data_IF_737722275021
#
_entry.id   IF_737722275021
#
_cell.length_a   1.000
_cell.length_b   1.000
_cell.length_c   1.000
_cell.angle_alpha   90.00
_cell.angle_beta   90.00
_cell.angle_gamma   90.00
#
_symmetry.space_group_name_H-M   'P 1'
#
loop_
_entity.id
_entity.type
_entity.pdbx_description
1 polymer ?
#
# COMPACT_ATOMS: atom_id res chain seq x y z
N UNK A 1 13.39 4.05 27.46
CA UNK A 1 13.92 5.77 28.36
C UNK A 1 12.36 6.58 27.17
N UNK A 2 11.60 6.97 27.62
CA UNK A 2 10.27 7.25 27.20
C UNK A 2 9.29 8.49 27.41
N UNK A 3 10.29 9.37 28.54
CA UNK A 3 9.23 10.41 29.11
C UNK A 3 10.00 11.85 27.85
N UNK A 4 10.48 11.85 26.76
CA UNK A 4 10.66 12.84 25.62
C UNK A 4 9.62 13.87 24.66
N UNK A 5 9.65 12.40 24.23
CA UNK A 5 7.96 13.24 22.79
C UNK A 5 7.56 14.00 23.09
N UNK A 6 6.02 13.66 24.46
CA UNK A 6 5.26 14.22 25.20
C UNK A 6 5.44 15.98 24.98
N UNK A 7 7.12 16.52 25.38
CA UNK A 7 6.88 18.14 25.86
C UNK A 7 7.20 18.58 24.36
N UNK A 8 8.17 17.72 23.55
CA UNK A 8 8.52 18.52 22.11
C UNK A 8 7.56 19.01 21.06
N UNK A 9 6.03 18.46 21.14
CA UNK A 9 5.09 19.21 20.78
C UNK A 9 4.25 19.81 21.46
N UNK A 10 4.13 20.76 22.91
CA UNK A 10 3.24 21.29 23.37
C UNK A 10 4.54 22.31 23.25
N UNK A 11 6.04 22.44 23.28
CA UNK A 11 6.78 23.87 23.30
C UNK A 11 6.88 24.42 21.67
N UNK A 12 6.78 23.16 20.88
CA UNK A 12 6.24 23.96 19.33
C UNK A 12 5.04 24.53 19.06
N UNK A 13 3.77 24.37 19.89
CA UNK A 13 2.61 25.04 19.93
C UNK A 13 2.45 26.10 20.46
N UNK A 14 3.23 26.35 22.17
CA UNK A 14 3.53 27.68 22.35
C UNK A 14 3.84 28.73 21.98
N UNK A 15 5.36 27.91 21.46
CA UNK A 15 6.39 28.87 20.88
C UNK A 15 5.66 29.62 19.20
N UNK A 16 5.11 28.81 18.89
CA UNK A 16 3.57 29.25 17.54
C UNK A 16 2.94 30.82 18.01
N UNK A 17 2.36 30.14 19.30
CA UNK A 17 1.38 31.63 19.44
C UNK A 17 2.37 32.79 19.93
N UNK A 18 3.45 33.18 20.36
CA UNK A 18 3.83 33.47 20.85
C UNK A 18 4.84 34.41 19.47
N UNK A 19 4.86 34.06 18.63
CA UNK A 19 5.77 34.59 17.06
C UNK A 19 4.08 35.38 16.78
N UNK A 20 2.97 34.51 16.42
CA UNK A 20 2.47 34.67 15.72
C UNK A 20 1.44 36.32 16.60
N UNK A 21 1.38 36.53 17.92
CA UNK A 21 0.67 37.73 18.72
C UNK A 21 2.00 38.47 18.50
N UNK A 22 3.04 38.21 18.19
CA UNK A 22 4.33 39.57 17.80
C UNK A 22 4.16 39.87 16.41
N UNK A 23 3.83 39.31 15.37
CA UNK A 23 3.66 39.66 14.21
C UNK A 23 2.29 40.67 13.99
N UNK A 24 1.45 40.24 14.44
CA UNK A 24 0.30 41.29 14.54
C UNK A 24 0.44 42.28 15.03
N UNK A 25 0.89 42.96 15.90
CA UNK A 25 1.42 43.99 16.89
C UNK A 25 2.51 44.94 16.23
N UNK A 26 3.57 44.13 15.61
CA UNK A 26 5.20 45.14 15.38
C UNK A 26 5.13 44.26 13.92
N UNK A 27 3.96 44.62 12.42
CA UNK A 27 4.72 44.05 11.70
C UNK A 27 6.03 44.43 10.96
N UNK A 28 6.25 45.55 10.79
CA UNK A 28 7.77 46.35 10.72
C UNK A 28 8.41 45.58 11.13
N UNK A 29 8.43 45.91 12.36
CA UNK A 29 9.51 45.25 12.98
C UNK A 29 9.84 43.33 13.00
N UNK A 30 9.13 42.91 12.99
CA UNK A 30 9.14 41.61 13.05
C UNK A 30 9.68 41.63 11.33
N UNK A 31 9.65 42.32 10.18
CA UNK A 31 10.25 42.14 9.20
C UNK A 31 12.29 42.80 9.43
N UNK A 32 12.08 43.43 9.72
CA UNK A 32 13.09 44.33 10.00
C UNK A 32 14.11 43.43 10.73
N UNK A 33 13.78 42.94 12.06
CA UNK A 33 14.71 41.64 12.56
C UNK A 33 14.20 40.74 12.51
N UNK A 34 13.94 39.94 11.24
CA UNK A 34 14.15 38.82 10.70
C UNK A 34 13.47 37.60 11.45
N UNK A 35 12.01 37.82 12.46
CA UNK A 35 11.93 37.01 13.57
C UNK A 35 11.29 35.81 12.64
N UNK A 36 10.72 36.14 11.46
CA UNK A 36 10.85 34.37 10.89
C UNK A 36 11.69 33.17 10.89
N UNK A 37 12.66 33.80 10.53
CA UNK A 37 14.11 32.80 10.77
C UNK A 37 14.47 32.51 11.60
N UNK A 38 14.33 33.27 12.73
CA UNK A 38 14.46 32.77 14.17
C UNK A 38 13.23 31.82 14.76
N UNK A 39 11.78 32.04 14.29
CA UNK A 39 11.10 31.10 14.53
C UNK A 39 11.59 29.60 14.37
N UNK A 40 12.02 29.49 12.84
CA UNK A 40 12.04 28.64 11.95
C UNK A 40 13.60 27.89 12.55
N UNK A 41 14.25 28.38 12.89
CA UNK A 41 15.32 27.62 13.89
C UNK A 41 15.59 26.88 15.25
N UNK A 42 13.81 27.51 16.12
CA UNK A 42 13.57 27.46 17.15
C UNK A 42 12.61 26.17 17.12
N UNK A 43 11.74 26.18 16.29
CA UNK A 43 10.68 24.94 16.18
C UNK A 43 11.59 23.65 15.49
N UNK A 44 12.29 24.15 14.82
CA UNK A 44 12.89 22.59 13.80
C UNK A 44 13.83 21.82 14.52
N UNK A 45 13.87 21.58 15.97
CA UNK A 45 14.76 20.69 16.57
C UNK A 45 13.45 19.86 17.05
N UNK A 46 12.17 20.24 17.56
CA UNK A 46 11.39 19.58 17.75
C UNK A 46 10.43 18.80 17.30
N UNK A 47 10.28 19.13 15.91
CA UNK A 47 9.87 18.48 14.83
C UNK A 47 10.85 16.84 14.28
N UNK A 48 12.20 17.23 14.46
CA UNK A 48 13.21 16.12 14.04
C UNK A 48 12.74 14.99 14.69
N UNK A 49 11.80 14.66 15.85
CA UNK A 49 11.72 13.23 16.44
C UNK A 49 10.30 12.60 15.29
N UNK A 50 9.61 13.45 14.93
CA UNK A 50 8.13 13.09 14.55
C UNK A 50 8.00 12.90 13.10
N UNK A 51 9.21 12.85 12.27
CA UNK A 51 9.14 12.13 10.93
C UNK A 51 10.34 11.22 11.17
N UNK A 52 11.42 10.29 11.97
CA UNK A 52 12.27 9.88 11.88
C UNK A 52 12.71 9.34 12.85
N UNK A 53 12.34 8.58 13.95
CA UNK A 53 13.47 7.19 15.17
C UNK A 53 14.22 6.02 14.94
N UNK A 54 15.49 6.14 15.30
CA UNK A 54 16.36 5.84 14.13
C UNK A 54 16.85 4.24 13.12
N UNK A 55 15.87 3.46 13.25
CA UNK A 55 15.93 2.39 12.61
C UNK A 55 15.86 1.85 11.02
N UNK A 56 15.43 2.89 9.84
CA UNK A 56 15.84 2.35 8.26
C UNK A 56 14.20 1.75 8.28
N UNK A 57 13.04 1.85 9.13
CA UNK A 57 11.68 2.22 8.67
C UNK A 57 10.92 3.65 8.33
N UNK A 58 10.04 4.04 7.53
CA UNK A 58 9.76 4.96 7.31
C UNK A 58 8.72 5.55 8.29
N UNK A 59 8.78 6.62 8.52
CA UNK A 59 8.32 7.47 10.15
C UNK A 59 7.73 9.26 9.18
N UNK A 60 7.88 9.78 8.01
CA UNK A 60 6.90 10.23 7.17
C UNK A 60 5.61 10.18 7.26
N UNK A 61 5.34 9.11 7.72
CA UNK A 61 4.89 7.61 7.98
C UNK A 61 4.03 7.22 8.93
N UNK A 62 4.41 7.66 10.61
CA UNK A 62 3.68 7.78 11.93
C UNK A 62 2.75 8.49 11.77
N UNK A 63 2.37 10.12 11.44
CA UNK A 63 0.81 10.95 12.11
C UNK A 63 0.63 12.44 11.11
N UNK A 64 0.35 12.37 10.29
CA UNK A 64 0.65 13.67 9.50
C UNK A 64 0.09 14.79 9.68
N UNK A 65 -1.04 15.28 9.98
CA UNK A 65 -1.94 16.78 9.58
C UNK A 65 -1.70 17.29 11.06
N UNK A 66 -1.63 16.68 12.54
CA UNK A 66 -0.85 17.88 13.19
C UNK A 66 0.25 18.29 13.11
N UNK A 67 1.06 17.55 12.49
CA UNK A 67 2.07 17.89 11.29
C UNK A 67 2.24 18.73 9.71
N UNK A 68 1.20 19.11 9.44
CA UNK A 68 0.60 19.12 8.24
C UNK A 68 -0.23 20.68 8.28
N UNK A 69 -1.27 20.30 9.88
CA UNK A 69 -1.49 22.41 10.46
C UNK A 69 -0.63 22.79 11.13
N UNK A 70 0.34 22.26 12.34
CA UNK A 70 1.33 22.87 12.43
C UNK A 70 2.32 23.51 11.63
N UNK A 71 2.30 22.60 10.27
CA UNK A 71 3.32 23.49 9.29
C UNK A 71 2.55 24.46 8.12
N UNK A 72 0.80 24.87 8.83
CA UNK A 72 0.03 25.48 8.56
C UNK A 72 -0.44 26.83 9.00
N UNK A 73 0.05 26.38 10.57
CA UNK A 73 -0.13 27.26 11.65
C UNK A 73 1.48 28.16 11.53
N UNK A 74 2.28 27.04 10.99
CA UNK A 74 4.00 28.13 11.19
C UNK A 74 3.85 28.90 9.56
N UNK A 75 2.92 28.17 8.94
CA UNK A 75 3.06 28.71 7.33
C UNK A 75 2.33 30.47 7.47
N UNK A 76 1.52 30.39 8.36
CA UNK A 76 1.17 32.10 8.41
C UNK A 76 2.25 32.93 9.27
N UNK A 77 2.82 32.48 10.29
CA UNK A 77 3.94 32.87 10.59
C UNK A 77 5.00 33.38 9.72
N UNK A 78 5.22 32.50 9.19
CA UNK A 78 6.95 31.86 8.68
C UNK A 78 6.46 32.77 6.94
N UNK A 79 5.40 32.77 6.95
CA UNK A 79 5.29 33.76 5.39
C UNK A 79 5.59 34.89 5.55
N UNK A 80 7.25 35.59 5.06
CA UNK A 80 7.22 37.34 5.11
C UNK A 80 6.19 37.92 4.16
N UNK A 81 5.72 38.74 4.31
CA UNK A 81 4.45 39.64 3.37
C UNK A 81 5.98 40.22 2.04
N UNK A 82 5.11 40.68 1.08
CA UNK A 82 6.02 40.60 -0.08
C UNK A 82 6.84 41.64 -0.48
N UNK A 83 8.21 41.48 -0.06
CA UNK A 83 9.16 42.64 -0.13
C UNK A 83 10.61 42.32 0.59
N UNK A 84 10.88 41.45 1.13
CA UNK A 84 12.04 40.78 1.25
C UNK A 84 12.98 40.59 0.10
N UNK A 85 14.10 41.37 -0.02
CA UNK A 85 15.43 41.19 -0.94
C UNK A 85 15.70 39.81 -1.49
N UNK A 86 15.91 39.77 -2.25
CA UNK A 86 16.81 38.55 -2.83
C UNK A 86 18.35 38.18 -2.38
N UNK A 87 18.63 36.66 -1.60
CA UNK A 87 19.06 36.05 -1.77
C UNK A 87 19.27 34.55 -0.62
N UNK A 88 17.91 34.50 0.33
CA UNK A 88 17.90 33.57 1.00
C UNK A 88 16.88 32.70 0.85
N UNK A 89 17.05 31.47 1.92
CA UNK A 89 15.91 30.54 1.79
C UNK A 89 14.71 31.38 2.78
N UNK A 90 13.50 30.79 2.17
CA UNK A 90 12.50 31.24 3.44
C UNK A 90 12.78 30.55 4.64
N UNK A 91 11.88 31.14 6.33
CA UNK A 91 11.95 30.40 6.84
C UNK A 91 11.09 29.32 6.90
N UNK A 92 10.32 29.12 6.20
CA UNK A 92 9.44 27.55 6.09
C UNK A 92 10.36 26.76 5.41
N UNK A 93 11.33 27.12 4.35
CA UNK A 93 11.96 25.97 3.86
C UNK A 93 13.43 25.63 4.65
N UNK A 94 13.68 26.56 5.08
CA UNK A 94 14.16 26.09 6.61
C UNK A 94 13.87 25.11 7.39
N UNK A 95 12.59 25.18 7.94
CA UNK A 95 12.16 24.40 8.80
C UNK A 95 12.50 23.05 8.24
N UNK A 96 11.72 23.14 7.13
CA UNK A 96 11.68 21.74 6.45
C UNK A 96 13.22 20.52 6.13
N UNK A 97 14.21 21.56 5.64
CA UNK A 97 15.49 20.96 5.79
C UNK A 97 16.36 20.49 7.21
N UNK A 98 15.37 20.85 8.23
CA UNK A 98 15.58 20.47 9.66
C UNK A 98 15.21 19.25 10.31
N UNK A 99 14.20 18.65 9.21
CA UNK A 99 13.23 17.45 9.80
C UNK A 99 13.85 16.10 9.90
N UNK A 100 15.06 16.15 9.13
CA UNK A 100 15.20 14.75 8.04
C UNK A 100 16.07 13.72 8.58
N UNK A 101 16.07 13.12 9.72
CA UNK A 101 17.31 12.13 10.46
C UNK A 101 16.81 11.07 11.67
N UNK A 102 17.17 9.71 11.55
CA UNK A 102 16.19 8.43 11.17
C UNK A 102 15.50 8.14 12.02
N UNK A 103 14.44 6.96 11.86
CA UNK A 103 13.61 6.23 10.74
C UNK A 103 12.42 4.59 11.31
N UNK A 104 11.67 4.90 11.62
CA UNK A 104 11.62 3.31 12.89
C UNK A 104 9.55 3.13 13.15
N UNK A 105 8.92 3.59 12.71
CA UNK A 105 7.22 2.87 12.68
C UNK A 105 6.54 2.63 11.04
N UNK A 106 5.49 1.95 11.42
CA UNK A 106 5.21 1.62 9.35
C UNK A 106 3.78 2.53 9.77
N UNK A 107 3.53 2.61 8.41
CA UNK A 107 3.88 3.66 7.15
C UNK A 107 2.86 4.52 6.81
N UNK A 108 1.25 4.06 6.69
CA UNK A 108 -0.01 4.46 6.33
C UNK A 108 -0.55 5.08 7.75
N UNK A 109 0.17 5.23 8.54
CA UNK A 109 -0.19 5.96 10.10
C UNK A 109 0.19 7.38 10.26
N UNK A 110 1.47 7.96 8.80
CA UNK A 110 1.24 9.25 8.52
C UNK A 110 0.50 10.11 7.62
N UNK A 111 -0.07 9.16 6.92
CA UNK A 111 -1.22 9.63 6.04
C UNK A 111 -3.05 9.38 6.60
N UNK A 112 -2.58 8.77 7.58
CA UNK A 112 -4.37 8.58 8.10
C UNK A 112 -4.81 9.27 9.22
N UNK A 113 -3.66 9.32 10.19
CA UNK A 113 -4.00 9.62 11.64
C UNK A 113 -4.65 11.01 11.99
N UNK A 114 -4.28 12.17 10.83
CA UNK A 114 -4.81 13.50 11.06
C UNK A 114 -5.28 13.66 9.52
N UNK A 115 -6.06 12.38 9.05
CA UNK A 115 -7.22 13.09 8.00
C UNK A 115 -8.38 14.18 8.91
N UNK A 116 -8.50 13.46 10.07
CA UNK A 116 -9.45 14.25 10.29
C UNK A 116 -9.07 15.90 10.87
N UNK A 117 -8.36 16.42 10.28
CA UNK A 117 -7.54 17.98 10.76
C UNK A 117 -7.41 18.38 8.83
N UNK A 118 -7.62 18.38 7.80
CA UNK A 118 -7.31 18.34 6.59
C UNK A 118 -8.49 17.85 5.67
N UNK A 119 -9.65 17.43 5.78
CA UNK A 119 -10.32 16.59 4.98
C UNK A 119 -9.49 15.26 4.18
N UNK A 120 -9.93 14.40 3.35
CA UNK A 120 -9.25 13.64 2.12
C UNK A 120 -8.94 14.63 1.48
N UNK A 121 -9.74 15.06 1.06
CA UNK A 121 -10.02 16.41 -0.69
C UNK A 121 -8.37 17.29 -0.52
N UNK A 122 -7.74 17.63 0.58
CA UNK A 122 -6.47 18.20 1.16
C UNK A 122 -5.29 17.32 0.95
N UNK A 123 -5.36 15.97 1.41
CA UNK A 123 -4.43 15.26 1.34
C UNK A 123 -4.69 14.36 0.22
N UNK A 124 -5.30 14.41 -1.04
CA UNK A 124 -5.35 13.71 -2.13
C UNK A 124 -3.79 13.85 -3.13
N UNK A 125 -3.61 14.88 -3.36
CA UNK A 125 -2.22 15.19 -3.73
C UNK A 125 -1.41 14.07 -3.05
N UNK A 126 -0.69 14.05 -1.75
CA UNK A 126 -0.14 13.55 -0.72
C UNK A 126 -0.31 12.50 -1.17
N UNK A 127 -1.66 11.16 -1.11
CA UNK A 127 -1.84 10.31 -1.24
C UNK A 127 -1.45 9.57 -2.95
N UNK A 128 -1.31 10.50 -3.95
CA UNK A 128 -1.14 10.62 -5.27
C UNK A 128 0.56 10.03 -5.22
N UNK A 129 1.43 11.05 -4.84
CA UNK A 129 2.62 10.81 -4.45
C UNK A 129 3.54 9.63 -3.98
N UNK A 130 2.76 9.14 -2.71
CA UNK A 130 2.54 7.76 -2.01
C UNK A 130 2.27 6.54 -2.98
N UNK A 131 1.39 6.19 -3.70
CA UNK A 131 0.66 5.65 -4.74
C UNK A 131 2.24 5.41 -5.92
N UNK A 132 2.74 7.03 -6.04
CA UNK A 132 3.62 6.84 -7.49
C UNK A 132 4.62 6.70 -6.92
N UNK A 133 5.58 6.32 -4.90
CA UNK A 133 6.45 5.75 -4.82
C UNK A 133 6.21 4.63 -4.69
N UNK A 134 4.94 4.17 -4.00
CA UNK A 134 4.80 2.41 -4.11
C UNK A 134 4.92 1.74 -5.33
N UNK A 135 4.02 2.41 -6.57
CA UNK A 135 5.01 1.86 -7.59
C UNK A 135 5.83 1.81 -8.33
N UNK A 136 6.58 2.79 -7.73
CA UNK A 136 8.03 3.16 -8.46
C UNK A 136 9.12 1.31 -7.71
N UNK A 137 8.14 1.62 -6.06
CA UNK A 137 9.05 0.51 -5.23
C UNK A 137 8.53 -1.26 -5.88
N UNK A 138 7.04 -0.98 -6.41
CA UNK A 138 6.63 -2.41 -7.22
C UNK A 138 7.16 -2.49 -8.13
N UNK A 139 7.57 -1.60 -9.44
CA UNK A 139 7.98 -2.03 -10.43
C UNK A 139 8.83 -3.17 -10.88
N UNK A 140 8.71 -4.14 -11.50
CA UNK A 140 9.93 -5.31 -11.90
C UNK A 140 9.79 -6.45 -10.50
N UNK A 141 8.76 -6.24 -9.55
CA UNK A 141 8.63 -7.40 -8.60
C UNK A 141 7.47 -7.84 -9.09
N UNK A 142 7.39 -9.00 -8.14
CA UNK A 142 6.37 -10.36 -8.08
C UNK A 142 5.71 -10.12 -5.96
N UNK A 143 4.88 -11.06 -5.89
CA UNK A 143 4.59 -10.76 -5.06
C UNK A 143 5.23 -11.65 -3.64
N UNK A 144 6.55 -12.39 -4.15
CA UNK A 144 7.76 -12.47 -3.21
C UNK A 144 8.41 -11.60 -2.98
N UNK A 145 9.09 -10.76 -3.78
CA UNK A 145 9.45 -9.76 -3.58
C UNK A 145 9.12 -8.44 -3.00
N UNK A 146 8.05 -8.27 -3.13
CA UNK A 146 7.08 -6.73 -2.45
C UNK A 146 6.69 -7.69 -1.06
N UNK A 147 7.12 -6.96 -0.19
CA UNK A 147 5.97 -7.18 1.12
C UNK A 147 4.99 -6.88 1.27
N UNK A 148 4.57 -8.19 1.63
CA UNK A 148 2.26 -7.88 1.53
C UNK A 148 1.96 -6.34 2.06
N UNK A 149 2.57 -6.52 3.50
CA UNK A 149 2.39 -5.18 5.03
C UNK A 149 2.43 -3.60 4.34
N UNK A 150 4.12 -3.63 3.03
CA UNK A 150 4.13 -2.53 3.13
C UNK A 150 3.13 -1.57 1.97
N UNK A 151 2.41 -2.21 1.41
CA UNK A 151 1.04 -2.26 0.43
C UNK A 151 -0.29 -2.15 1.15
N UNK A 152 -0.97 -3.33 1.79
CA UNK A 152 -2.08 -3.46 2.73
C UNK A 152 -2.20 -2.34 3.67
N UNK A 153 -1.21 -1.85 4.03
CA UNK A 153 -1.10 -0.77 4.91
C UNK A 153 -1.72 0.12 4.61
N UNK A 154 -1.56 0.71 3.44
CA UNK A 154 -2.46 1.91 2.63
C UNK A 154 -4.47 1.78 2.37
N UNK A 155 -4.50 0.64 2.40
CA UNK A 155 -5.82 -0.13 1.83
C UNK A 155 -7.03 0.84 2.84
N UNK A 156 -7.01 1.34 4.18
CA UNK A 156 -7.81 2.48 5.26
C UNK A 156 -7.59 3.31 4.88
N UNK A 157 -6.32 4.01 4.21
CA UNK A 157 -5.58 5.76 4.46
C UNK A 157 -5.87 6.08 3.26
N UNK A 158 -5.66 5.66 1.49
CA UNK A 158 -5.95 6.51 0.84
C UNK A 158 -7.48 6.60 0.75
N UNK A 159 -8.43 7.45 -0.06
CA UNK A 159 -9.60 7.24 -0.26
C UNK A 159 -9.87 6.31 -1.59
N UNK A 160 -11.53 6.02 -1.46
CA UNK A 160 -11.49 4.56 -2.82
C UNK A 160 -11.43 5.07 -3.87
N UNK A 161 -11.48 6.45 -4.04
CA UNK A 161 -11.08 6.46 -5.96
C UNK A 161 -9.41 6.63 -6.00
N UNK A 162 -8.16 7.49 -5.16
CA UNK A 162 -7.07 7.20 -5.35
C UNK A 162 -6.36 5.64 -5.01
N UNK A 163 -7.66 4.73 -3.74
CA UNK A 163 -6.85 3.31 -4.09
C UNK A 163 -7.10 2.04 -5.54
N UNK A 164 -8.55 2.50 -5.55
CA UNK A 164 -8.05 2.39 -7.15
C UNK A 164 -7.95 2.56 -7.92
N UNK A 165 -7.43 3.59 -7.95
CA UNK A 165 -6.28 4.63 -9.30
C UNK A 165 -5.20 3.66 -9.10
N UNK A 166 -4.36 3.49 -7.89
CA UNK A 166 -3.27 3.05 -7.59
C UNK A 166 -3.04 1.78 -8.04
N UNK A 167 -4.37 0.73 -7.24
CA UNK A 167 -4.56 -0.79 -7.62
C UNK A 167 -4.35 -1.15 -9.29
N UNK A 168 -5.52 -0.21 -9.62
CA UNK A 168 -5.85 -0.70 -11.46
C UNK A 168 -5.24 0.19 -12.59
N UNK A 169 -5.69 1.32 -12.00
CA UNK A 169 -5.67 2.71 -12.98
C UNK A 169 -3.93 2.88 -13.80
N UNK A 170 -2.91 3.51 -12.66
CA UNK A 170 -1.72 2.80 -12.43
C UNK A 170 -1.03 1.76 -12.31
N UNK A 171 -1.95 0.95 -12.36
CA UNK A 171 -1.22 -0.89 -12.58
C UNK A 171 -0.06 -1.02 -12.25
N UNK A 172 -0.33 -0.73 -10.10
CA UNK A 172 0.52 -1.04 -9.49
C UNK A 172 0.75 -2.77 -8.68
N UNK A 173 -0.74 -2.90 -8.56
CA UNK A 173 -0.91 -3.93 -8.13
C UNK A 173 -0.95 -5.10 -8.69
N UNK A 174 -2.28 -4.99 -9.93
CA UNK A 174 -2.84 -5.91 -10.75
C UNK A 174 -1.60 -6.76 -11.25
N UNK A 175 -0.27 -5.78 -12.25
CA UNK A 175 0.55 -6.85 -13.24
C UNK A 175 1.76 -7.27 -12.14
N UNK A 176 1.81 -7.05 -10.96
CA UNK A 176 2.08 -7.96 -9.72
C UNK A 176 1.80 -8.98 -9.52
N UNK A 177 0.17 -8.83 -9.14
CA UNK A 177 -0.45 -10.44 -9.16
C UNK A 177 -0.18 -11.26 -10.52
N UNK A 178 -0.47 -10.64 -12.13
CA UNK A 178 -0.29 -11.09 -13.15
C UNK A 178 0.78 -11.38 -12.96
N UNK A 179 1.89 -11.31 -12.86
CA UNK A 179 3.44 -11.83 -12.96
C UNK A 179 3.78 -12.93 -12.36
N UNK A 180 2.79 -12.99 -11.04
CA UNK A 180 3.47 -13.68 -10.20
C UNK A 180 2.04 -15.03 -10.36
N UNK A 181 1.48 -15.14 -11.39
CA UNK A 181 0.90 -15.98 -12.08
C UNK A 181 0.70 -17.09 -13.33
N UNK A 182 2.31 -16.26 -13.76
CA UNK A 182 2.85 -16.83 -15.15
C UNK A 182 3.39 -18.12 -14.84
N UNK A 183 4.36 -18.29 -14.08
CA UNK A 183 5.21 -19.42 -13.79
C UNK A 183 4.81 -20.40 -12.69
N UNK A 184 3.20 -20.33 -12.22
CA UNK A 184 3.10 -21.21 -10.68
C UNK A 184 3.19 -22.83 -11.38
N UNK A 185 4.13 -23.30 -10.43
CA UNK A 185 4.81 -24.65 -10.97
C UNK A 185 3.59 -25.49 -9.63
N UNK A 186 2.35 -25.94 -10.39
CA UNK A 186 1.21 -26.58 -10.07
C UNK A 186 1.35 -28.04 -10.11
N UNK A 187 2.13 -28.46 -8.81
CA UNK A 187 2.29 -30.19 -9.11
C UNK A 187 0.96 -30.95 -8.47
N UNK A 188 1.14 -31.75 -9.46
CA UNK A 188 -0.38 -32.90 -9.21
C UNK A 188 0.12 -33.04 -7.66
N UNK A 189 0.92 -33.62 -7.38
CA UNK A 189 1.32 -34.67 -6.11
C UNK A 189 1.57 -33.36 -4.86
N UNK A 190 2.13 -32.63 -5.34
CA UNK A 190 2.54 -31.57 -3.67
C UNK A 190 1.63 -30.05 -4.22
N UNK A 191 0.47 -29.70 -3.46
CA UNK A 191 -0.19 -28.98 -3.64
C UNK A 191 0.05 -28.11 -3.15
N UNK A 192 1.59 -27.97 -2.14
CA UNK A 192 2.16 -26.22 -1.67
C UNK A 192 3.72 -26.99 -1.91
N UNK A 193 4.22 -26.53 -2.66
CA UNK A 193 5.51 -26.37 -2.87
C UNK A 193 6.51 -25.02 -2.79
N UNK A 194 7.96 -24.73 -2.83
CA UNK A 194 8.71 -23.40 -2.82
C UNK A 194 8.03 -22.44 -3.99
N UNK A 195 8.18 -23.01 -5.38
CA UNK A 195 7.38 -22.50 -6.16
C UNK A 195 6.24 -22.47 -6.22
N UNK A 196 5.32 -22.70 -5.89
CA UNK A 196 3.76 -22.15 -5.65
C UNK A 196 3.32 -20.85 -5.39
N UNK A 197 3.37 -19.55 -5.87
CA UNK A 197 3.07 -18.69 -5.76
C UNK A 197 2.17 -17.98 -4.99
N UNK A 198 0.87 -19.29 -5.92
CA UNK A 198 -0.43 -19.18 -5.94
C UNK A 198 -1.14 -18.60 -4.36
N UNK A 199 -0.96 -18.99 -3.08
CA UNK A 199 -1.50 -18.92 -1.87
C UNK A 199 -0.68 -17.07 -1.14
N UNK A 200 -0.08 -16.89 -1.89
CA UNK A 200 0.46 -15.66 -1.81
C UNK A 200 -0.06 -14.94 -2.56
N UNK A 201 -0.67 -14.86 -3.92
CA UNK A 201 -0.68 -14.13 -4.52
C UNK A 201 -2.60 -14.19 -4.35
N UNK A 202 -3.38 -15.01 -3.61
CA UNK A 202 -4.73 -15.03 -3.25
C UNK A 202 -4.41 -14.32 -2.09
N UNK A 203 -3.59 -13.94 -0.94
CA UNK A 203 -3.09 -13.14 -0.10
C UNK A 203 -3.45 -11.49 -0.82
N UNK A 204 -2.67 -11.70 -1.71
CA UNK A 204 -2.66 -10.37 -2.71
C UNK A 204 -3.70 -9.77 -3.30
N UNK A 205 -4.84 -10.86 -3.35
CA UNK A 205 -6.06 -10.57 -4.29
C UNK A 205 -7.00 -10.01 -3.10
N UNK A 206 -6.91 -10.05 -1.86
CA UNK A 206 -7.42 -9.13 -0.83
C UNK A 206 -7.20 -7.56 -0.81
N UNK A 207 -6.51 -7.15 -1.63
CA UNK A 207 -6.60 -6.03 -2.43
C UNK A 207 -6.83 -5.06 -3.22
N UNK A 208 -7.12 -6.12 -4.59
CA UNK A 208 -7.76 -5.73 -5.82
C UNK A 208 -9.37 -6.46 -5.60
N UNK A 209 -10.23 -5.26 -6.01
CA UNK A 209 -11.65 -5.29 -6.55
C UNK A 209 -11.93 -6.21 -7.52
N UNK A 210 -12.38 -7.87 -7.24
CA UNK A 210 -12.82 -8.89 -7.86
C UNK A 210 -12.82 -8.74 -9.59
N UNK A 211 -13.52 -7.48 -9.85
CA UNK A 211 -14.01 -7.18 -11.22
C UNK A 211 -12.74 -7.17 -11.83
N UNK A 212 -11.43 -6.49 -11.69
CA UNK A 212 -10.05 -6.82 -12.13
C UNK A 212 -9.05 -8.08 -11.66
N UNK A 213 -9.67 -8.69 -10.56
CA UNK A 213 -8.67 -9.91 -10.32
C UNK A 213 -9.24 -11.21 -11.12
N UNK A 214 -10.70 -11.37 -11.20
CA UNK A 214 -10.53 -12.74 -12.26
C UNK A 214 -10.41 -12.38 -13.59
N UNK A 215 -10.25 -11.46 -14.03
CA UNK A 215 -9.66 -11.19 -15.84
C UNK A 215 -8.31 -11.93 -15.39
N UNK A 216 -8.04 -11.57 -14.51
CA UNK A 216 -6.54 -12.03 -13.98
C UNK A 216 -6.22 -13.60 -13.90
N UNK A 217 -6.88 -14.12 -13.77
CA UNK A 217 -7.28 -15.51 -13.12
C UNK A 217 -7.55 -16.16 -14.06
N UNK A 218 -8.28 -15.74 -15.25
CA UNK A 218 -8.93 -16.64 -16.53
C UNK A 218 -7.78 -16.55 -17.10
N UNK A 219 -7.09 -15.42 -17.49
CA UNK A 219 -5.85 -15.29 -18.47
C UNK A 219 -4.62 -15.90 -18.03
N UNK A 220 -4.30 -15.96 -16.64
CA UNK A 220 -2.76 -16.11 -16.04
C UNK A 220 -2.92 -17.67 -15.12
N UNK A 221 -4.42 -18.65 -14.83
CA UNK A 221 -4.38 -19.11 -14.09
C UNK A 221 -5.73 -20.55 -14.22
N UNK A 222 -6.42 -20.04 -14.65
CA UNK A 222 -7.69 -21.38 -15.02
C UNK A 222 -6.95 -22.25 -16.03
N UNK A 223 -6.76 -22.00 -16.98
CA UNK A 223 -5.85 -22.70 -17.82
C UNK A 223 -4.48 -23.63 -17.41
N UNK A 224 -3.86 -22.88 -17.00
CA UNK A 224 -2.73 -23.80 -16.31
C UNK A 224 -3.17 -24.77 -14.77
N UNK A 225 -4.07 -24.22 -14.29
CA UNK A 225 -4.89 -25.46 -13.25
C UNK A 225 -5.55 -26.43 -13.67
N UNK A 226 -6.14 -26.16 -14.67
CA UNK A 226 -7.10 -27.36 -15.84
C UNK A 226 -6.32 -28.06 -16.06
N UNK A 227 -4.94 -27.55 -16.79
CA UNK A 227 -3.99 -28.60 -17.36
C UNK A 227 -3.16 -29.27 -16.23
N UNK A 228 -3.24 -28.98 -14.93
CA UNK A 228 -2.69 -29.52 -14.07
C UNK A 228 -3.79 -31.09 -13.43
N UNK A 229 -4.80 -30.66 -12.98
CA UNK A 229 -5.88 -31.33 -12.41
C UNK A 229 -5.87 -32.69 -14.08
N UNK A 230 -5.48 -32.94 -14.91
CA UNK A 230 -5.48 -33.78 -16.09
C UNK A 230 -4.43 -34.99 -15.74
N UNK A 231 -3.07 -35.00 -15.14
CA UNK A 231 -2.17 -36.29 -15.19
C UNK A 231 -2.86 -36.03 -13.57
N UNK A 232 -3.26 -35.30 -12.92
CA UNK A 232 -3.65 -35.81 -11.74
C UNK A 232 -4.73 -36.55 -11.39
N UNK A 233 -5.39 -36.49 -12.27
CA UNK A 233 -7.10 -37.56 -12.44
C UNK A 233 -6.56 -38.77 -13.04
N UNK A 234 -5.51 -38.57 -14.13
CA UNK A 234 -5.55 -40.01 -15.85
C UNK A 234 -4.35 -40.58 -14.99
N UNK A 235 -3.28 -39.85 -14.35
CA UNK A 235 -1.54 -40.56 -14.00
C UNK A 235 -1.17 -40.79 -12.83
N UNK A 236 -2.13 -39.84 -11.88
CA UNK A 236 -1.56 -40.20 -10.30
C UNK A 236 -2.86 -41.05 -10.05
N UNK A 237 -4.07 -40.71 -10.25
CA UNK A 237 -5.19 -41.68 -9.76
C UNK A 237 -5.59 -41.41 -8.78
N UNK A 238 -5.76 -40.54 -8.03
CA UNK A 238 -6.01 -40.01 -6.36
C UNK A 238 -7.39 -40.97 -6.57
N UNK A 239 -7.34 -41.59 -5.04
CA UNK A 239 -8.61 -42.22 -4.79
C UNK A 239 -9.81 -41.21 -4.14
N UNK A 240 -11.19 -41.38 -4.45
CA UNK A 240 -11.64 -39.93 -4.13
C UNK A 240 -11.65 -38.99 -3.55
N UNK A 241 -11.57 -39.59 -2.26
CA UNK A 241 -11.33 -38.94 -0.81
C UNK A 241 -9.97 -37.70 -0.74
N UNK A 242 -8.82 -38.27 -1.66
CA UNK A 242 -7.47 -37.65 -1.96
C UNK A 242 -7.98 -36.68 -3.07
N UNK A 243 -8.87 -36.77 -4.04
CA UNK A 243 -9.23 -35.98 -5.04
C UNK A 243 -10.09 -35.14 -4.49
N UNK A 244 -10.60 -35.07 -3.84
CA UNK A 244 -11.82 -34.02 -2.85
C UNK A 244 -10.77 -33.41 -2.31
N UNK A 245 -9.98 -33.51 -1.29
CA UNK A 245 -8.98 -32.92 -0.51
C UNK A 245 -8.09 -32.33 -1.31
N UNK A 246 -8.05 -32.28 -2.41
CA UNK A 246 -6.72 -31.87 -3.06
C UNK A 246 -7.54 -30.90 -3.46
N UNK A 247 -9.06 -30.98 -4.59
CA UNK A 247 -9.79 -29.40 -5.18
C UNK A 247 -10.05 -28.77 -3.57
N UNK A 248 -10.64 -28.94 -2.67
CA UNK A 248 -11.11 -28.42 -1.76
C UNK A 248 -9.74 -27.36 -1.23
N UNK A 249 -8.44 -28.26 -0.98
CA UNK A 249 -6.90 -27.41 -0.92
C UNK A 249 -6.94 -26.07 -1.79
N UNK A 250 -7.80 -25.90 -3.02
CA UNK A 250 -7.19 -25.02 -4.07
C UNK A 250 -8.18 -24.03 -4.03
N UNK A 251 -9.58 -24.62 -3.73
CA UNK A 251 -10.76 -23.78 -3.31
C UNK A 251 -10.89 -22.63 -2.33
N UNK A 252 -10.59 -23.27 -1.28
CA UNK A 252 -10.41 -23.33 0.50
C UNK A 252 -9.29 -21.59 0.35
N UNK A 253 -8.85 -21.16 -0.91
CA UNK A 253 -7.95 -19.86 -1.18
C UNK A 253 -8.42 -19.06 -1.78
N UNK A 254 -9.48 -18.94 -2.41
CA UNK A 254 -10.05 -17.91 -3.13
C UNK A 254 -11.06 -17.49 -2.31
N UNK A 255 -10.94 -15.98 -2.37
CA UNK A 255 -11.84 -14.94 -1.26
C UNK A 255 -13.36 -15.41 -1.79
N UNK A 256 -14.24 -14.94 -0.46
CA UNK A 256 -15.51 -15.03 -0.45
C UNK A 256 -16.28 -14.12 -1.91
N UNK A 257 -15.68 -12.84 -2.44
CA UNK A 257 -15.82 -12.08 -3.34
C UNK A 257 -15.58 -12.77 -4.75
N UNK A 258 -14.23 -13.54 -4.65
CA UNK A 258 -13.96 -14.56 -5.88
C UNK A 258 -14.77 -15.72 -6.43
N UNK A 259 -15.41 -16.42 -4.88
CA UNK A 259 -16.38 -17.37 -5.00
C UNK A 259 -17.71 -17.07 -5.70
N UNK A 260 -18.03 -15.81 -5.38
CA UNK A 260 -19.35 -15.48 -5.73
C UNK A 260 -19.39 -15.12 -7.12
N UNK A 261 -18.25 -15.05 -7.94
CA UNK A 261 -18.59 -14.28 -9.20
C UNK A 261 -18.36 -15.87 -10.12
N UNK A 262 -19.80 -15.88 -11.24
CA UNK A 262 -20.50 -16.78 -12.29
C UNK A 262 -19.06 -17.81 -12.56
N UNK A 263 -17.95 -16.80 -13.07
CA UNK A 263 -16.85 -17.48 -13.93
C UNK A 263 -15.58 -17.94 -13.14
N UNK A 264 -15.56 -17.68 -12.02
CA UNK A 264 -14.61 -18.78 -10.69
C UNK A 264 -15.79 -19.82 -10.65
N UNK A 265 -16.27 -19.72 -10.04
CA UNK A 265 -17.28 -20.96 -10.15
C UNK A 265 -17.14 -21.75 -11.35
N UNK A 266 -17.56 -21.21 -12.56
CA UNK A 266 -17.97 -22.22 -13.76
C UNK A 266 -16.00 -22.69 -13.78
N UNK A 267 -15.15 -22.08 -13.89
CA UNK A 267 -13.97 -22.60 -13.73
C UNK A 267 -13.49 -24.13 -12.60
N UNK A 268 -13.80 -24.07 -12.00
CA UNK A 268 -13.83 -24.76 -10.31
C UNK A 268 -14.67 -25.61 -10.47
N UNK A 269 -15.84 -25.92 -11.32
CA UNK A 269 -16.74 -26.82 -11.40
C UNK A 269 -16.29 -27.82 -12.29
N UNK A 270 -15.73 -26.98 -13.83
CA UNK A 270 -15.02 -27.48 -14.53
C UNK A 270 -14.11 -28.56 -14.41
N UNK A 271 -13.06 -27.93 -13.27
CA UNK A 271 -11.89 -29.04 -13.15
C UNK A 271 -12.55 -30.19 -11.83
N UNK A 272 -13.84 -29.84 -10.85
CA UNK A 272 -14.04 -30.69 -10.23
C UNK A 272 -15.10 -31.66 -10.93
N UNK A 273 -15.97 -31.28 -12.21
CA UNK A 273 -16.04 -32.26 -13.08
C UNK A 273 -15.13 -33.16 -14.00
N UNK A 274 -13.80 -32.88 -14.45
CA UNK A 274 -13.18 -33.95 -14.20
C UNK A 274 -12.36 -34.54 -13.45
N UNK A 275 -12.36 -34.26 -12.38
CA UNK A 275 -12.16 -35.25 -11.40
C UNK A 275 -13.34 -36.21 -11.02
N UNK A 276 -14.66 -35.88 -10.99
CA UNK A 276 -15.80 -36.79 -10.63
C UNK A 276 -15.88 -37.39 -12.11
N UNK A 277 -15.80 -37.31 -13.19
CA UNK A 277 -15.50 -38.27 -14.53
C UNK A 277 -14.39 -39.43 -14.23
N UNK A 278 -13.58 -38.88 -13.78
CA UNK A 278 -12.10 -39.93 -13.47
C UNK A 278 -12.32 -40.99 -12.14
N UNK A 279 -13.19 -40.04 -11.20
CA UNK A 279 -13.26 -41.22 -9.77
C UNK A 279 -14.61 -42.14 -10.50
N UNK A 280 -15.02 -42.01 -11.29
CA UNK A 280 -16.11 -42.66 -12.25
C UNK A 280 -15.77 -43.81 -12.79
N UNK A 281 -14.42 -43.74 -13.18
CA UNK A 281 -13.66 -44.54 -14.17
C UNK A 281 -14.11 -44.31 -16.19
N UNK A 282 -14.60 -42.98 -15.95
CA UNK A 282 -14.80 -42.15 -17.20
C UNK A 282 -13.45 -41.65 -18.10
N UNK A 283 -13.27 -41.92 -19.45
CA UNK A 283 -11.95 -41.03 -19.92
C UNK A 283 -12.57 -39.76 -20.31
N UNK A 284 -11.31 -38.83 -19.38
CA UNK A 284 -11.19 -37.55 -19.53
C UNK A 284 -10.42 -37.16 -20.95
N UNK A 285 -11.05 -35.86 -21.65
CA UNK A 285 -10.16 -35.43 -22.69
C UNK A 285 -9.61 -34.57 -22.03
N UNK A 286 -8.37 -34.18 -23.46
CA UNK A 286 -7.25 -33.00 -22.84
C UNK A 286 -8.08 -31.52 -22.69
N UNK A 287 -7.92 -31.21 -21.67
CA UNK A 287 -8.10 -29.75 -21.41
C UNK A 287 -7.58 -29.02 -22.99
N UNK A 288 -8.62 -28.46 -23.76
CA UNK A 288 -8.27 -27.88 -24.71
C UNK A 288 -7.68 -26.09 -24.84
N UNK A 289 -6.72 -25.98 -25.32
CA UNK A 289 -5.69 -24.98 -25.04
C UNK A 289 -6.57 -23.91 -25.36
N UNK A 290 -6.85 -23.07 -24.17
CA UNK A 290 -8.31 -21.68 -24.76
C UNK A 290 -7.39 -20.94 -24.96
N UNK A 291 -6.29 -20.54 -26.49
CA UNK A 291 -5.83 -19.34 -26.80
C UNK A 291 -6.46 -17.94 -26.54
N UNK A 292 -6.86 -17.33 -26.34
CA UNK A 292 -7.07 -16.04 -26.25
C UNK A 292 -6.13 -14.62 -25.46
#
# INVERSE_FOLDING_TARGET
MTSRPRNAALGAVEGSHEFEGLKEKFPEAYGTFQLAQTAAHLTAPWLRPLLRPQDGRWDILQRPALALALVQSLRNILQEEEDAPSAGMSAYAMLIDNVRRPAEQPASVWVSSWIPHLGVDRLHGVYLDIAGELGRWMKGRDVTRCAYGKVSQWKGVFDPETWDEFVTVQRHVVPVVSRSLRDPTISPTRTWGGSNTFPLVMRWALLVPARYMVPVLESEFFAKWRYAVYPFVTEVRPIPGKAAVWYQSWKDLFTPELLADERVLLQLETGLGMINRAAQGQQISWPEHSDV
#
